data_IF_486108576976
#
_entry.id   IF_486108576976
#
_cell.length_a   1.000
_cell.length_b   1.000
_cell.length_c   1.000
_cell.angle_alpha   90.00
_cell.angle_beta   90.00
_cell.angle_gamma   90.00
#
_symmetry.space_group_name_H-M   'P 1'
#
loop_
_entity.id
_entity.type
_entity.pdbx_description
1 polymer ?
#
# COMPACT_ATOMS: atom_id res chain seq x y z
N UNK A 1 21.34 -3.22 -0.54
CA UNK A 1 20.04 -2.11 -1.59
C UNK A 1 20.50 -1.02 -1.47
N UNK A 2 20.74 -0.04 -2.52
CA UNK A 2 21.28 0.89 -2.78
C UNK A 2 20.47 2.08 -3.58
N UNK A 3 19.19 1.46 -3.62
CA UNK A 3 18.30 2.36 -4.22
C UNK A 3 18.54 2.48 -5.90
N UNK A 4 19.62 1.79 -6.58
CA UNK A 4 19.60 1.98 -8.18
C UNK A 4 18.30 1.31 -8.64
N UNK A 5 18.07 2.03 -9.51
CA UNK A 5 17.41 1.58 -10.93
C UNK A 5 17.24 0.87 -11.07
N UNK A 6 16.69 -0.49 -11.24
CA UNK A 6 16.73 -2.18 -11.93
C UNK A 6 16.11 -2.22 -13.18
N UNK A 7 15.15 -1.30 -13.05
CA UNK A 7 14.00 -1.60 -14.03
C UNK A 7 12.81 -0.81 -13.89
N UNK A 8 11.79 -0.45 -14.58
CA UNK A 8 10.40 0.03 -14.58
C UNK A 8 9.18 -0.89 -15.83
N UNK A 9 8.14 -0.56 -14.94
CA UNK A 9 6.88 -1.10 -16.07
C UNK A 9 5.94 0.48 -16.08
N UNK A 10 4.91 0.67 -17.13
CA UNK A 10 4.38 1.93 -17.25
C UNK A 10 2.72 0.38 -16.94
N UNK A 11 1.81 1.08 -15.95
CA UNK A 11 0.63 0.69 -15.85
C UNK A 11 -0.94 1.89 -16.04
N UNK A 12 -0.94 1.28 -17.80
CA UNK A 12 -2.51 2.87 -17.60
C UNK A 12 -3.54 2.04 -17.65
N UNK A 13 -4.15 3.31 -16.94
CA UNK A 13 -5.60 3.25 -16.69
C UNK A 13 -6.00 2.04 -15.51
N UNK A 14 -4.72 1.72 -14.73
CA UNK A 14 -5.13 1.28 -13.21
C UNK A 14 -5.21 2.30 -12.14
N UNK A 15 -5.14 3.17 -12.11
CA UNK A 15 -5.01 4.20 -10.90
C UNK A 15 -3.80 4.99 -10.43
N UNK A 16 -3.92 5.20 -9.20
CA UNK A 16 -3.28 6.09 -8.58
C UNK A 16 -1.62 5.62 -8.27
N UNK A 17 -1.81 4.07 -8.11
CA UNK A 17 -0.63 3.36 -7.55
C UNK A 17 -0.36 3.56 -6.33
N UNK A 18 -1.41 3.71 -5.16
CA UNK A 18 -0.89 3.95 -3.43
C UNK A 18 -0.51 2.89 -2.78
N UNK A 19 -0.94 1.72 -3.20
CA UNK A 19 -0.36 0.49 -2.43
C UNK A 19 -0.17 -0.37 -3.76
N UNK A 20 0.98 -1.26 -3.62
CA UNK A 20 1.78 -2.71 -4.66
C UNK A 20 1.70 -3.53 -3.63
N UNK A 21 1.19 -4.42 -3.90
CA UNK A 21 1.34 -5.79 -3.00
C UNK A 21 2.78 -6.59 -3.64
N UNK A 22 3.79 -6.63 -3.54
CA UNK A 22 4.88 -7.79 -4.10
C UNK A 22 4.25 -9.43 -3.64
N UNK A 23 4.70 -10.26 -4.43
CA UNK A 23 4.76 -11.71 -4.32
C UNK A 23 6.04 -12.50 -5.07
N UNK A 24 6.99 -12.79 -4.12
CA UNK A 24 8.12 -13.21 -4.71
C UNK A 24 7.96 -14.72 -5.48
N UNK A 25 8.34 -14.45 -6.99
CA UNK A 25 8.62 -15.87 -7.78
C UNK A 25 9.68 -16.20 -8.13
N UNK A 26 10.85 -16.99 -7.53
CA UNK A 26 11.92 -17.76 -7.65
C UNK A 26 12.96 -16.29 -7.85
N UNK A 27 12.91 -15.72 -8.94
CA UNK A 27 13.93 -14.57 -9.45
C UNK A 27 13.26 -13.70 -10.26
N UNK A 28 11.76 -13.66 -10.02
CA UNK A 28 10.77 -12.50 -10.66
C UNK A 28 10.01 -12.10 -9.12
N UNK A 29 8.49 -11.72 -9.33
CA UNK A 29 7.64 -11.23 -8.55
C UNK A 29 6.53 -11.18 -9.27
N UNK A 30 5.22 -11.39 -8.98
CA UNK A 30 4.30 -10.78 -9.29
C UNK A 30 3.67 -10.04 -8.33
N UNK A 31 3.75 -8.38 -8.96
CA UNK A 31 2.73 -7.61 -8.90
C UNK A 31 1.11 -7.38 -8.75
N UNK A 32 0.71 -6.50 -7.35
CA UNK A 32 -0.62 -6.97 -6.78
C UNK A 32 -0.91 -5.11 -6.86
N UNK A 33 -1.66 -4.81 -7.89
CA UNK A 33 -2.14 -3.21 -7.68
C UNK A 33 -3.72 -3.08 -8.13
N UNK A 34 -4.02 -2.12 -8.19
CA UNK A 34 -5.34 -1.21 -8.65
C UNK A 34 -5.47 -1.41 -10.06
N UNK A 35 -6.49 -1.81 -10.41
CA UNK A 35 -6.80 -1.94 -11.98
C UNK A 35 -8.30 -1.49 -11.72
N UNK A 36 -8.59 -0.88 -13.50
CA UNK A 36 -9.87 -0.52 -14.10
C UNK A 36 -10.06 0.88 -13.60
N UNK A 37 -9.33 1.71 -13.16
CA UNK A 37 -9.99 3.00 -12.64
C UNK A 37 -10.67 4.11 -13.54
N UNK A 38 -11.55 4.71 -13.19
CA UNK A 38 -12.46 5.65 -14.37
C UNK A 38 -11.72 6.41 -14.69
N UNK A 39 -11.76 6.89 -15.85
CA UNK A 39 -10.81 8.03 -16.59
C UNK A 39 -11.00 9.02 -15.41
N UNK A 40 -9.73 10.04 -15.21
CA UNK A 40 -9.75 11.03 -14.50
C UNK A 40 -10.56 12.56 -15.09
N UNK A 41 -11.34 12.96 -14.21
CA UNK A 41 -12.04 14.25 -14.55
C UNK A 41 -11.30 15.44 -13.92
N UNK A 42 -11.12 16.68 -14.64
CA UNK A 42 -10.10 17.96 -14.57
C UNK A 42 -9.86 18.15 -13.12
N UNK A 43 -8.48 17.32 -12.64
CA UNK A 43 -7.88 17.60 -11.05
C UNK A 43 -8.45 16.73 -10.71
N UNK A 44 -9.06 15.06 -10.91
CA UNK A 44 -9.01 13.87 -10.07
C UNK A 44 -7.96 12.94 -10.29
N UNK A 45 -7.51 12.52 -8.92
CA UNK A 45 -7.14 11.49 -9.12
C UNK A 45 -7.99 10.32 -8.92
N UNK A 46 -7.89 9.32 -9.75
CA UNK A 46 -8.30 8.44 -10.27
C UNK A 46 -7.78 6.70 -9.24
N UNK A 47 -8.44 6.06 -8.50
CA UNK A 47 -8.15 5.00 -8.27
C UNK A 47 -8.88 3.43 -8.40
N UNK A 48 -8.51 2.63 -8.82
CA UNK A 48 -8.49 1.18 -9.50
C UNK A 48 -10.13 0.95 -8.54
N UNK A 49 -10.58 -0.12 -9.44
CA UNK A 49 -11.98 -0.62 -8.71
C UNK A 49 -12.33 -2.49 -8.23
N UNK A 50 -10.68 -2.37 -9.17
CA UNK A 50 -10.13 -4.04 -9.01
C UNK A 50 -8.60 -4.01 -8.75
N UNK A 51 -8.22 -5.54 -8.23
CA UNK A 51 -6.86 -5.72 -8.22
C UNK A 51 -6.81 -6.60 -8.97
N UNK A 52 -5.59 -6.44 -9.89
CA UNK A 52 -4.80 -6.57 -10.76
C UNK A 52 -3.40 -7.36 -10.50
N UNK A 53 -2.78 -8.19 -10.93
CA UNK A 53 -2.56 -9.69 -10.87
C UNK A 53 -1.37 -9.72 -12.21
N UNK A 54 0.13 -9.46 -12.13
CA UNK A 54 0.67 -9.84 -13.16
C UNK A 54 2.14 -9.84 -12.97
N UNK A 55 2.89 -10.17 -13.54
CA UNK A 55 4.53 -10.71 -13.58
C UNK A 55 4.97 -9.49 -13.71
N UNK A 56 6.09 -8.86 -13.07
CA UNK A 56 6.88 -7.72 -13.06
C UNK A 56 7.70 -8.16 -14.62
N UNK A 57 8.15 -7.41 -15.14
CA UNK A 57 8.58 -7.37 -17.03
C UNK A 57 9.18 -6.15 -17.19
N UNK A 58 10.92 -5.91 -16.91
CA UNK A 58 11.42 -4.18 -16.82
C UNK A 58 11.08 -4.02 -18.58
N UNK A 59 10.54 -2.21 -18.50
CA UNK A 59 10.28 -1.87 -20.48
C UNK A 59 8.65 -2.28 -20.42
N UNK A 60 7.92 -3.01 -19.65
CA UNK A 60 6.43 -3.58 -19.91
C UNK A 60 6.07 -2.35 -19.99
N UNK A 61 5.04 -2.15 -21.19
CA UNK A 61 3.96 -1.44 -20.65
C UNK A 61 2.58 -2.22 -20.56
N UNK A 62 1.46 -2.40 -19.55
CA UNK A 62 0.45 -3.25 -19.37
C UNK A 62 -0.45 -1.72 -19.61
N UNK A 63 -1.67 -2.40 -20.10
CA UNK A 63 -3.13 -1.58 -19.85
C UNK A 63 -4.26 -2.23 -19.41
N UNK A 64 -5.04 -1.77 -18.83
CA UNK A 64 -6.76 -2.53 -18.61
C UNK A 64 -6.29 -3.59 -19.42
N UNK A 65 -6.54 -3.59 -20.97
CA UNK A 65 -6.71 -4.90 -21.26
C UNK A 65 -5.84 -5.86 -21.99
N UNK A 66 -4.79 -5.77 -21.38
CA UNK A 66 -3.46 -6.58 -21.51
C UNK A 66 -3.91 -8.04 -21.17
N UNK A 67 -3.76 -8.83 -21.32
CA UNK A 67 -4.08 -10.50 -21.74
C UNK A 67 -3.24 -10.95 -20.37
N UNK A 68 -2.25 -10.35 -20.01
CA UNK A 68 -1.65 -10.97 -18.98
C UNK A 68 -1.66 -10.58 -17.59
N UNK A 69 -3.02 -9.45 -17.22
CA UNK A 69 -3.69 -9.78 -15.98
C UNK A 69 -4.16 -10.04 -15.53
N UNK A 70 -4.10 -10.58 -14.48
CA UNK A 70 -5.73 -11.65 -13.71
C UNK A 70 -6.22 -10.39 -13.26
N UNK A 71 -7.48 -10.14 -13.20
CA UNK A 71 -8.19 -9.32 -12.57
C UNK A 71 -9.22 -10.12 -11.13
N UNK A 72 -9.18 -9.52 -10.14
CA UNK A 72 -10.36 -9.70 -8.94
C UNK A 72 -11.33 -8.39 -8.85
N UNK A 73 -12.46 -8.86 -8.52
CA UNK A 73 -13.16 -8.17 -8.00
C UNK A 73 -13.44 -8.99 -6.39
N UNK A 74 -13.11 -9.35 -5.26
CA UNK A 74 -13.11 -9.50 -4.33
C UNK A 74 -14.44 -9.09 -2.82
N UNK A 75 -14.17 -8.05 -3.21
CA UNK A 75 -15.67 -7.34 -2.76
C UNK A 75 -16.55 -6.88 -3.79
N UNK A 76 -18.04 -7.43 -4.23
CA UNK A 76 -18.97 -6.68 -4.77
C UNK A 76 -19.08 -5.24 -4.59
N UNK A 77 -18.78 -4.76 -5.89
CA UNK A 77 -19.26 -3.08 -5.42
C UNK A 77 -18.15 -2.63 -4.58
N UNK A 78 -17.35 -2.55 -4.34
CA UNK A 78 -15.98 -2.04 -3.17
C UNK A 78 -15.49 -0.63 -4.94
N UNK A 79 -14.99 0.11 -4.60
CA UNK A 79 -14.28 0.75 -5.04
C UNK A 79 -12.98 1.49 -4.82
N UNK A 80 -12.13 1.54 -5.08
CA UNK A 80 -11.13 2.19 -4.62
C UNK A 80 -10.00 1.96 -3.20
N UNK A 81 -9.90 0.28 -4.76
CA UNK A 81 -9.45 -0.92 -4.21
C UNK A 81 -7.66 -0.62 -4.49
N UNK A 82 -7.03 -1.36 -2.83
CA UNK A 82 -5.43 -1.24 -2.82
C UNK A 82 -5.38 -2.26 -1.91
N UNK A 83 -4.46 -3.01 -2.56
CA UNK A 83 -3.38 -4.74 -1.81
C UNK A 83 -2.69 -4.61 -1.18
N UNK A 84 -2.26 -5.24 -0.09
CA UNK A 84 -0.82 -5.40 0.76
C UNK A 84 -1.26 -7.09 0.45
N UNK A 85 0.11 -7.89 0.55
CA UNK A 85 0.62 -8.84 1.14
C UNK A 85 1.47 -9.32 2.49
N UNK A 86 1.03 -9.96 2.85
CA UNK A 86 1.66 -10.47 4.50
C UNK A 86 2.87 -11.57 4.07
N UNK A 87 4.13 -10.96 3.67
CA UNK A 87 5.00 -12.41 3.65
C UNK A 87 4.87 -13.57 4.28
N UNK A 88 4.95 -13.56 5.67
CA UNK A 88 4.47 -14.65 6.63
C UNK A 88 3.13 -15.62 6.72
N UNK A 89 2.09 -14.31 6.29
CA UNK A 89 1.06 -15.83 6.11
C UNK A 89 0.49 -16.32 4.60
N UNK A 90 1.16 -15.12 3.74
CA UNK A 90 0.52 -15.36 2.65
C UNK A 90 -1.09 -15.02 2.37
N UNK A 91 -1.62 -13.97 3.49
CA UNK A 91 -2.73 -12.79 3.28
C UNK A 91 -2.97 -11.53 2.14
N UNK A 92 -3.52 -12.11 1.47
CA UNK A 92 -4.16 -10.39 0.71
C UNK A 92 -4.82 -9.60 1.80
N UNK A 93 -4.10 -8.46 1.80
CA UNK A 93 -5.74 -7.84 2.43
C UNK A 93 -5.58 -6.54 1.12
N UNK A 94 -7.09 -6.45 1.45
CA UNK A 94 -7.44 -5.67 0.35
C UNK A 94 -7.92 -4.35 1.16
N UNK A 95 -7.71 -3.11 1.24
CA UNK A 95 -8.27 -1.44 1.66
C UNK A 95 -9.11 -1.37 0.47
N UNK A 96 -10.19 -1.33 0.48
CA UNK A 96 -11.33 -0.54 0.03
C UNK A 96 -12.54 0.48 0.47
N UNK A 97 -13.02 1.26 -0.37
CA UNK A 97 -14.39 2.02 -0.05
C UNK A 97 -15.35 1.26 -0.46
N UNK A 98 -16.43 1.19 0.25
CA UNK A 98 -18.10 0.49 0.17
C UNK A 98 -18.76 1.38 1.00
N UNK A 99 -19.83 2.15 0.29
CA UNK A 99 -20.54 2.86 0.84
C UNK A 99 -20.07 4.73 1.69
N UNK A 100 -19.46 4.83 1.02
CA UNK A 100 -18.44 5.73 1.55
C UNK A 100 -17.40 6.11 2.49
N UNK A 101 -17.65 4.46 3.18
CA UNK A 101 -16.43 3.95 4.37
C UNK A 101 -15.09 2.93 3.82
N UNK A 102 -14.02 3.70 4.02
CA UNK A 102 -13.06 2.82 4.18
C UNK A 102 -13.00 1.11 4.74
N UNK A 103 -12.49 0.57 4.50
CA UNK A 103 -12.41 -1.20 5.27
C UNK A 103 -10.95 -1.75 4.41
N UNK A 104 -10.81 -2.42 5.48
CA UNK A 104 -9.63 -4.12 5.15
C UNK A 104 -10.15 -5.03 5.82
N UNK A 105 -10.62 -5.91 4.27
CA UNK A 105 -10.76 -7.67 4.10
C UNK A 105 -9.29 -8.00 3.73
N UNK A 106 -8.89 -8.97 4.20
CA UNK A 106 -8.54 -9.95 4.32
C UNK A 106 -8.66 -11.34 3.47
N UNK A 107 -7.17 -12.09 2.79
CA UNK A 107 -7.83 -13.13 2.48
C UNK A 107 -7.10 -13.97 2.41
N UNK A 108 -7.38 -15.12 2.05
CA UNK A 108 -5.84 -16.11 1.75
C UNK A 108 -5.81 -16.10 0.27
N UNK A 109 -4.14 -15.25 0.18
CA UNK A 109 -4.02 -15.74 -1.65
C UNK A 109 -4.17 -16.27 -2.51
N UNK A 110 -3.73 -18.18 -1.92
CA UNK A 110 -4.24 -19.22 -2.54
C UNK A 110 -5.53 -19.26 -2.94
N UNK A 111 -6.22 -18.64 -2.46
CA UNK A 111 -8.08 -19.04 -2.46
C UNK A 111 -8.51 -17.74 -3.55
N UNK A 112 -7.52 -16.52 -2.88
CA UNK A 112 -7.76 -15.33 -4.29
C UNK A 112 -7.49 -16.42 -5.62
N UNK A 113 -6.12 -16.38 -5.69
CA UNK A 113 -5.35 -16.93 -7.19
C UNK A 113 -6.50 -18.17 -7.79
N UNK A 114 -7.37 -19.07 -7.06
CA UNK A 114 -7.99 -20.12 -7.18
C UNK A 114 -9.60 -19.53 -7.82
N UNK A 115 -9.58 -18.35 -7.69
CA UNK A 115 -10.40 -18.25 -8.14
C UNK A 115 -11.97 -18.27 -7.01
N UNK A 116 -11.85 -18.52 -5.79
CA UNK A 116 -12.46 -18.90 -4.85
C UNK A 116 -12.12 -17.91 -3.50
N UNK A 117 -11.77 -16.91 -3.38
CA UNK A 117 -11.50 -15.53 -2.40
C UNK A 117 -12.67 -16.27 -0.91
N UNK A 118 -11.84 -16.59 -0.04
CA UNK A 118 -12.34 -16.99 1.41
C UNK A 118 -11.59 -15.49 2.62
N UNK A 119 -13.18 -14.87 3.04
CA UNK A 119 -12.77 -13.71 3.12
C UNK A 119 -12.59 -13.99 4.91
N UNK A 120 -11.39 -13.80 5.92
CA UNK A 120 -11.16 -14.07 7.04
C UNK A 120 -11.45 -13.02 7.87
N UNK A 121 -10.83 -11.87 7.26
CA UNK A 121 -11.12 -10.53 7.97
C UNK A 121 -12.08 -9.48 7.17
N UNK A 122 -12.40 -8.94 8.08
CA UNK A 122 -13.08 -7.43 7.89
C UNK A 122 -13.07 -6.32 8.54
N UNK A 123 -12.70 -5.28 8.59
CA UNK A 123 -12.42 -4.41 9.49
C UNK A 123 -13.07 -2.70 8.90
N UNK A 124 -13.39 -1.93 9.70
CA UNK A 124 -13.52 -0.63 9.05
C UNK A 124 -11.66 -0.01 9.43
N UNK A 125 -11.54 1.14 8.57
CA UNK A 125 -10.41 1.92 9.12
C UNK A 125 -10.79 2.81 10.45
N UNK A 126 -9.86 2.87 11.16
CA UNK A 126 -9.80 4.02 12.25
C UNK A 126 -10.44 4.95 12.20
N UNK A 127 -11.35 6.02 12.56
CA UNK A 127 -10.87 7.02 12.26
C UNK A 127 -10.19 8.01 13.13
N UNK A 128 -10.22 9.44 12.62
CA UNK A 128 -9.03 10.06 13.56
C UNK A 128 -7.47 10.13 13.22
N UNK A 129 -7.10 9.38 12.35
CA UNK A 129 -5.59 8.84 11.73
C UNK A 129 -5.00 9.91 11.28
N UNK A 130 -5.74 11.06 10.48
CA UNK A 130 -5.14 12.24 9.43
C UNK A 130 -5.20 11.54 8.13
N UNK A 131 -4.54 12.29 7.21
CA UNK A 131 -4.22 11.80 6.03
C UNK A 131 -3.51 10.44 5.66
N UNK A 132 -4.41 9.66 5.03
CA UNK A 132 -3.99 8.42 4.84
C UNK A 132 -2.81 8.50 3.46
N UNK A 133 -1.60 7.47 4.10
CA UNK A 133 -0.44 7.08 2.96
C UNK A 133 -0.22 6.01 2.50
N UNK A 134 -0.41 5.21 3.05
CA UNK A 134 -0.25 4.31 3.04
C UNK A 134 -0.70 2.27 3.82
N UNK A 135 -0.69 1.49 3.55
CA UNK A 135 -0.89 0.32 4.80
C UNK A 135 -0.13 -1.17 3.94
N UNK A 136 -0.39 -1.80 5.00
CA UNK A 136 0.73 -2.93 5.16
C UNK A 136 0.21 -3.94 5.98
N UNK A 137 0.29 -5.37 6.29
CA UNK A 137 0.00 -6.59 7.06
C UNK A 137 1.25 -6.94 7.82
N UNK A 138 1.15 -7.30 8.77
CA UNK A 138 2.10 -8.56 9.43
C UNK A 138 1.43 -9.65 10.43
N UNK A 139 1.19 -10.96 10.30
CA UNK A 139 0.42 -11.74 10.99
C UNK A 139 -1.29 -11.27 10.72
N UNK A 140 -1.61 -10.80 12.40
CA UNK A 140 -2.81 -10.53 12.63
C UNK A 140 -3.05 -9.06 13.07
N UNK A 141 -1.87 -7.90 12.02
CA UNK A 141 -1.73 -6.61 12.48
C UNK A 141 -1.33 -5.74 11.29
N UNK A 142 -2.58 -4.55 11.12
CA UNK A 142 -2.56 -3.86 10.17
C UNK A 142 -1.65 -2.97 10.41
N UNK A 143 -1.46 -2.15 9.39
CA UNK A 143 -0.52 -0.89 9.86
C UNK A 143 -0.70 -0.33 8.86
N UNK A 144 -1.11 1.36 9.32
CA UNK A 144 -1.20 2.47 8.38
C UNK A 144 -0.33 3.25 8.74
N UNK A 145 -0.22 4.34 7.32
CA UNK A 145 0.63 5.56 7.87
C UNK A 145 -0.30 6.50 7.33
N UNK A 146 -0.23 6.93 8.10
CA UNK A 146 -0.80 8.87 7.72
C UNK A 146 0.29 10.25 7.94
N UNK A 147 -0.23 11.24 7.31
CA UNK A 147 -0.32 12.53 7.60
C UNK A 147 0.67 13.10 6.33
N UNK A 148 0.84 14.67 6.39
CA UNK A 148 0.74 16.04 5.83
C UNK A 148 2.65 15.65 4.78
N UNK A 149 2.56 16.33 4.15
CA UNK A 149 3.82 17.18 3.75
C UNK A 149 4.78 18.07 4.94
N UNK A 150 5.90 18.55 4.85
CA UNK A 150 5.80 19.60 5.75
C UNK A 150 6.07 20.59 5.15
N UNK A 151 5.47 21.72 5.49
CA UNK A 151 4.71 23.24 5.40
C UNK A 151 4.50 24.12 6.77
N UNK A 152 4.41 25.41 6.53
CA UNK A 152 4.32 26.19 7.33
C UNK A 152 3.10 26.01 8.34
N UNK A 153 2.30 25.32 7.85
CA UNK A 153 1.06 24.74 8.71
C UNK A 153 1.23 23.24 9.24
N UNK A 154 2.20 22.56 9.06
CA UNK A 154 2.63 21.23 9.52
C UNK A 154 4.54 21.20 9.37
N UNK A 155 5.04 22.40 10.41
CA UNK A 155 6.56 22.22 10.67
C UNK A 155 7.09 21.08 11.23
N UNK A 156 8.36 20.92 10.93
CA UNK A 156 8.94 19.59 11.78
C UNK A 156 8.53 19.35 13.26
N UNK A 157 8.39 18.66 13.58
CA UNK A 157 8.26 17.08 13.08
C UNK A 157 7.06 16.70 12.48
N UNK A 158 6.31 17.40 11.83
CA UNK A 158 4.96 17.70 11.19
C UNK A 158 3.95 16.56 11.87
N UNK A 159 3.23 15.73 11.35
CA UNK A 159 1.76 15.16 11.81
C UNK A 159 2.14 13.21 11.43
N UNK A 160 3.49 13.00 10.72
CA UNK A 160 3.26 11.32 10.63
C UNK A 160 3.06 10.65 11.58
N UNK A 161 2.13 9.73 11.46
CA UNK A 161 1.25 8.56 12.54
C UNK A 161 2.02 7.27 11.84
N UNK A 162 2.90 6.44 12.93
CA UNK A 162 1.89 4.99 12.86
C UNK A 162 1.11 4.57 13.37
N UNK A 163 0.24 3.82 13.12
CA UNK A 163 -0.77 3.47 13.91
C UNK A 163 -0.90 1.67 13.81
N UNK A 164 -0.93 0.91 14.15
CA UNK A 164 -1.26 -0.46 14.07
C UNK A 164 -2.98 -1.20 14.88
N UNK A 165 -2.86 -1.95 14.15
CA UNK A 165 -4.49 -2.20 14.62
C UNK A 165 -4.70 -3.92 14.46
N UNK A 166 -5.69 -4.27 15.21
CA UNK A 166 -5.49 -5.90 15.51
C UNK A 166 -6.45 -6.38 14.04
N UNK A 167 -6.34 -7.04 13.30
CA UNK A 167 -7.51 -7.43 12.02
C UNK A 167 -8.26 -8.05 12.74
N UNK A 168 -8.48 -8.85 13.97
CA UNK A 168 -9.44 -9.83 14.37
C UNK A 168 -10.77 -8.92 14.77
N UNK A 169 -10.34 -7.70 14.88
CA UNK A 169 -11.36 -7.36 15.96
C UNK A 169 -11.66 -5.64 15.65
N UNK A 170 -10.70 -5.08 14.88
CA UNK A 170 -10.53 -3.83 14.12
C UNK A 170 -10.41 -3.21 15.37
N UNK A 171 -9.73 -3.26 16.12
CA UNK A 171 -8.78 -2.42 17.61
C UNK A 171 -7.79 -1.75 17.23
N UNK A 172 -7.64 -0.67 17.12
CA UNK A 172 -6.30 0.33 17.42
C UNK A 172 -5.70 -0.11 18.06
N UNK A 173 -4.42 -0.61 18.42
CA UNK A 173 -3.26 -1.02 19.47
C UNK A 173 -2.37 -0.08 19.92
N UNK A 174 -1.88 0.77 18.45
CA UNK A 174 -1.05 2.01 19.25
C UNK A 174 -1.11 2.90 17.69
N UNK A 175 -0.54 4.24 17.93
CA UNK A 175 -0.80 5.58 17.28
C UNK A 175 0.17 6.35 17.76
N UNK A 176 1.51 6.13 16.88
CA UNK A 176 3.02 6.61 16.97
C UNK A 176 3.18 7.65 16.40
N UNK A 177 3.59 8.60 16.95
CA UNK A 177 4.52 9.86 15.89
C UNK A 177 5.57 9.37 15.59
N UNK A 178 5.98 8.93 14.06
CA UNK A 178 7.18 8.67 13.35
C UNK A 178 8.31 9.98 13.57
N UNK A 179 9.04 10.16 14.05
CA UNK A 179 10.25 10.81 13.47
C UNK A 179 11.20 10.49 12.98
N UNK A 180 10.79 9.51 11.90
CA UNK A 180 12.25 8.78 11.32
C UNK A 180 12.15 10.08 9.65
N UNK A 181 13.41 10.44 9.46
CA UNK A 181 13.49 11.36 8.07
C UNK A 181 13.38 13.01 8.66
N UNK A 182 13.18 12.84 9.93
CA UNK A 182 12.80 14.71 10.54
C UNK A 182 13.49 15.91 10.50
N UNK A 183 14.88 14.90 9.82
CA UNK A 183 16.05 16.18 8.70
C UNK A 183 15.69 16.36 7.68
N UNK A 184 15.19 15.92 7.02
CA UNK A 184 14.42 16.47 5.57
C UNK A 184 14.17 17.80 5.80
N UNK A 185 14.47 18.17 4.26
CA UNK A 185 13.74 20.00 4.20
C UNK A 185 12.31 19.38 3.75
N UNK A 186 12.17 18.70 2.87
CA UNK A 186 10.72 18.78 2.72
C UNK A 186 10.14 16.94 3.24
N UNK A 187 9.14 16.81 3.48
CA UNK A 187 9.01 15.39 4.18
C UNK A 187 7.08 14.70 4.29
N UNK A 188 7.38 13.97 3.01
CA UNK A 188 6.28 14.15 2.99
C UNK A 188 6.11 12.12 2.73
N UNK A 189 5.04 11.86 3.90
CA UNK A 189 5.11 10.18 3.77
C UNK A 189 4.42 9.51 2.90
N UNK A 190 4.99 8.18 1.93
CA UNK A 190 4.83 7.78 1.05
C UNK A 190 4.45 5.83 0.76
N UNK A 191 3.53 5.41 1.46
CA UNK A 191 3.29 4.23 1.14
C UNK A 191 4.70 3.29 2.49
N UNK A 192 4.13 2.12 2.37
CA UNK A 192 4.63 1.34 3.85
C UNK A 192 4.62 -0.10 3.25
N UNK A 193 5.70 -1.32 3.62
CA UNK A 193 5.61 -2.45 3.15
C UNK A 193 6.27 -3.37 4.40
N UNK A 194 6.33 -4.61 4.53
CA UNK A 194 6.83 -5.50 5.49
C UNK A 194 7.97 -5.77 4.42
N UNK A 195 8.96 -5.81 5.00
CA UNK A 195 9.98 -6.45 4.54
C UNK A 195 10.97 -7.92 5.66
N UNK A 196 10.74 -8.80 4.94
CA UNK A 196 11.50 -9.65 5.95
C UNK A 196 13.36 -10.12 5.69
N UNK A 197 13.64 -10.17 6.69
CA UNK A 197 15.73 -10.07 6.86
C UNK A 197 16.13 -10.77 7.96
N UNK A 198 16.75 -12.24 6.98
CA UNK A 198 17.06 -13.19 8.08
C UNK A 198 15.91 -13.72 9.14
N UNK A 199 14.41 -13.59 8.98
CA UNK A 199 13.44 -14.00 9.44
C UNK A 199 13.07 -13.03 10.36
N UNK A 200 13.10 -12.02 10.63
CA UNK A 200 12.60 -11.07 10.98
C UNK A 200 12.21 -9.98 10.05
N UNK A 201 10.94 -9.34 10.60
CA UNK A 201 10.15 -8.41 10.04
C UNK A 201 10.27 -6.67 10.64
N UNK A 202 10.59 -6.51 9.30
CA UNK A 202 10.85 -4.74 9.75
C UNK A 202 10.04 -4.26 8.69
N UNK A 203 8.77 -3.12 9.66
CA UNK A 203 8.14 -2.17 9.21
C UNK A 203 8.87 -1.23 8.51
N UNK A 204 8.82 -1.12 7.00
CA UNK A 204 9.21 0.02 6.14
C UNK A 204 8.45 0.99 5.50
N UNK A 205 9.00 1.85 5.39
CA UNK A 205 8.03 3.00 5.18
C UNK A 205 8.78 4.53 4.24
N UNK A 206 8.17 4.83 3.27
CA UNK A 206 9.12 6.02 2.37
C UNK A 206 8.53 7.46 2.88
N UNK A 207 9.34 8.60 2.66
CA UNK A 207 9.44 9.96 2.80
C UNK A 207 10.17 10.44 1.27
N UNK A 208 9.19 11.13 1.04
CA UNK A 208 9.55 12.35 -0.33
C UNK A 208 10.37 13.77 0.42
N UNK A 209 11.53 13.87 0.04
CA UNK A 209 11.81 14.89 0.18
C UNK A 209 12.39 16.07 -1.20
N UNK A 210 13.17 17.28 -0.79
CA UNK A 210 13.88 17.65 -2.22
C UNK A 210 12.73 18.62 -2.90
N UNK A 211 13.02 19.36 -3.93
CA UNK A 211 12.14 20.09 -4.47
C UNK A 211 10.97 19.41 -5.27
N UNK A 212 9.74 20.11 -6.08
CA UNK A 212 8.72 19.91 -6.75
C UNK A 212 9.97 19.65 -8.40
N UNK A 213 9.92 18.12 -8.59
CA UNK A 213 10.62 17.91 -9.93
C UNK A 213 11.65 17.40 -9.70
N UNK A 214 12.02 17.47 -8.64
CA UNK A 214 13.47 16.68 -8.29
C UNK A 214 13.53 16.03 -6.84
N UNK A 215 11.97 15.26 -7.10
CA UNK A 215 12.02 14.93 -5.67
C UNK A 215 13.07 13.80 -5.37
N UNK A 216 13.45 13.45 -4.22
CA UNK A 216 14.13 12.01 -3.68
C UNK A 216 13.22 11.02 -2.97
N UNK A 217 13.12 9.68 -2.39
CA UNK A 217 12.87 8.79 -2.12
C UNK A 217 13.48 8.43 -0.70
N UNK A 218 13.15 8.32 0.27
CA UNK A 218 13.99 7.57 1.47
C UNK A 218 13.06 6.27 2.11
N UNK A 219 13.99 5.72 2.29
CA UNK A 219 13.54 4.53 2.89
C UNK A 219 13.90 4.44 4.54
N UNK A 220 13.45 4.19 5.18
CA UNK A 220 12.89 4.04 6.57
C UNK A 220 12.60 2.64 7.03
N UNK A 221 13.15 2.44 8.37
CA UNK A 221 12.47 0.62 8.93
C UNK A 221 12.38 1.43 10.32
N UNK A 222 11.47 0.02 11.05
CA UNK A 222 11.25 -0.49 12.26
C UNK A 222 11.82 -1.46 12.61
N UNK A 223 12.64 -2.22 13.46
CA UNK A 223 12.95 -3.25 13.88
C UNK A 223 11.77 -3.99 14.91
N UNK A 224 11.56 -3.22 15.35
CA UNK A 224 10.20 -3.44 16.19
C UNK A 224 9.07 -2.93 15.83
N UNK A 225 7.69 -4.04 16.05
CA UNK A 225 6.60 -3.72 15.13
C UNK A 225 5.82 -2.68 16.78
N UNK A 226 5.55 -1.29 16.26
CA UNK A 226 4.29 -0.44 16.79
C UNK A 226 2.64 -1.55 16.57
#
# INVERSE_FOLDING_TARGET
MSGEILGHMYLMGFGHGVQIGVEPAGSSAYLWTETDAAPPGDGDVTQGNRIARFEFADGATLTTSSAELTKYTLVPGAIKTTPAIDPSTNHLTMRYEQAGAFRYAVFDLAAVEAGSPTRLYDIAQPDGLGTFQGHTTYGNYLYLLSGDPYSDSNPAPGNTYITSVDLRTGQRIQHELSRAGKSLDYREPEGMAIRIDSGAPHLCFGFASGQVGARVASIYYKSELV
#
